data_IF_729038174262
#
_entry.id   IF_729038174262
#
_cell.length_a   1.000
_cell.length_b   1.000
_cell.length_c   1.000
_cell.angle_alpha   90.00
_cell.angle_beta   90.00
_cell.angle_gamma   90.00
#
_symmetry.space_group_name_H-M   'P 1'
#
loop_
_entity.id
_entity.type
_entity.pdbx_description
1 polymer ?
#
# COMPACT_ATOMS: atom_id res chain seq x y z
N UNK A 1 7.30 72.19 -38.03
CA UNK A 1 9.05 71.37 -37.50
C UNK A 1 8.97 69.95 -37.29
N UNK A 2 9.64 68.85 -38.22
CA UNK A 2 9.83 67.83 -38.51
C UNK A 2 8.75 66.83 -38.51
N UNK A 3 7.91 65.90 -39.30
CA UNK A 3 8.98 65.81 -40.57
C UNK A 3 8.96 64.21 -40.37
N UNK A 4 8.54 63.18 -41.46
CA UNK A 4 7.96 62.28 -41.86
C UNK A 4 7.61 60.75 -41.62
N UNK A 5 7.42 59.74 -42.03
CA UNK A 5 6.54 59.55 -43.40
C UNK A 5 7.23 58.05 -43.56
N UNK A 6 6.65 57.22 -43.95
CA UNK A 6 6.80 56.24 -44.62
C UNK A 6 6.37 54.56 -43.65
N UNK A 7 5.63 53.82 -43.70
CA UNK A 7 4.88 53.46 -45.47
C UNK A 7 5.19 52.37 -45.83
N UNK A 8 4.49 51.21 -45.52
CA UNK A 8 4.58 49.69 -46.19
C UNK A 8 3.57 48.17 -45.97
N UNK A 9 2.53 48.26 -46.96
CA UNK A 9 2.30 46.96 -46.53
C UNK A 9 3.16 46.25 -47.87
N UNK A 10 2.96 44.79 -46.76
CA UNK A 10 2.83 43.63 -47.97
C UNK A 10 2.40 42.25 -47.16
N UNK A 11 1.56 41.41 -47.99
CA UNK A 11 1.28 40.20 -47.45
C UNK A 11 1.99 39.10 -47.95
N UNK A 12 1.87 37.91 -47.43
CA UNK A 12 1.37 36.64 -47.72
C UNK A 12 2.12 35.56 -47.16
N UNK A 13 1.31 34.63 -46.97
CA UNK A 13 1.18 33.17 -46.77
C UNK A 13 2.43 32.37 -46.45
N UNK A 14 1.63 31.68 -45.02
CA UNK A 14 2.40 30.03 -45.84
C UNK A 14 2.62 29.64 -44.38
N UNK A 15 2.67 27.70 -44.11
CA UNK A 15 3.24 27.26 -43.90
C UNK A 15 2.97 26.45 -42.64
N UNK A 16 2.68 25.17 -41.72
CA UNK A 16 2.35 24.25 -40.83
C UNK A 16 3.70 24.21 -39.95
N UNK A 17 3.67 23.58 -38.89
CA UNK A 17 4.54 22.35 -38.02
C UNK A 17 5.73 23.17 -37.19
N UNK A 18 5.60 22.90 -35.76
CA UNK A 18 6.29 23.61 -35.07
C UNK A 18 5.84 23.37 -33.10
N UNK A 19 6.60 22.52 -33.18
CA UNK A 19 6.10 21.40 -31.29
C UNK A 19 5.93 22.43 -30.36
N UNK A 20 5.06 21.58 -30.02
CA UNK A 20 4.74 21.64 -28.52
C UNK A 20 5.67 21.58 -27.78
N UNK A 21 6.58 22.31 -26.96
CA UNK A 21 7.95 22.11 -26.09
C UNK A 21 7.09 22.33 -24.34
N UNK A 22 7.03 21.61 -23.54
CA UNK A 22 6.95 22.04 -22.26
C UNK A 22 7.76 22.07 -21.28
N UNK A 23 8.31 23.10 -21.50
CA UNK A 23 9.34 23.57 -20.23
C UNK A 23 9.07 23.27 -19.05
N UNK A 24 8.77 22.61 -18.03
CA UNK A 24 9.18 22.71 -16.65
C UNK A 24 10.08 22.94 -16.43
N UNK A 25 9.60 23.91 -15.18
CA UNK A 25 10.92 24.44 -14.41
C UNK A 25 11.93 23.71 -13.59
N UNK A 26 12.80 22.87 -14.16
CA UNK A 26 14.35 22.46 -13.37
C UNK A 26 14.63 23.15 -13.21
N UNK A 27 14.54 23.41 -12.17
CA UNK A 27 15.64 24.46 -10.62
C UNK A 27 16.71 23.46 -10.90
N UNK A 28 17.61 24.07 -11.10
CA UNK A 28 19.18 23.45 -10.75
C UNK A 28 19.62 23.16 -9.55
N UNK A 29 19.82 22.03 -8.81
CA UNK A 29 20.08 21.22 -7.77
C UNK A 29 21.43 21.75 -7.61
N UNK A 30 22.06 22.45 -7.22
CA UNK A 30 23.38 22.44 -6.39
C UNK A 30 23.24 22.25 -4.93
N UNK A 31 24.01 21.26 -4.64
CA UNK A 31 24.32 20.55 -3.21
C UNK A 31 23.56 20.55 -2.23
N UNK A 32 23.02 19.60 -2.01
CA UNK A 32 22.26 19.28 -0.99
C UNK A 32 22.40 17.64 -0.36
N UNK A 33 22.89 17.23 0.53
CA UNK A 33 23.35 15.87 0.92
C UNK A 33 22.86 14.97 0.87
N UNK A 34 23.07 14.23 0.00
CA UNK A 34 22.35 12.70 -0.44
C UNK A 34 21.92 11.93 0.95
N UNK A 35 22.47 12.43 1.88
CA UNK A 35 22.56 11.52 3.39
C UNK A 35 21.59 11.86 4.75
N UNK A 36 21.01 13.42 4.18
CA UNK A 36 19.90 13.49 5.30
C UNK A 36 18.54 12.94 5.50
N UNK A 37 18.07 11.93 4.59
CA UNK A 37 16.71 11.62 4.29
C UNK A 37 16.20 10.56 5.36
N UNK A 38 17.36 9.97 6.16
CA UNK A 38 17.11 9.00 7.22
C UNK A 38 15.89 9.09 8.21
N UNK A 39 14.90 8.57 7.43
CA UNK A 39 13.65 8.65 8.93
C UNK A 39 13.79 8.09 10.12
N UNK A 40 14.10 8.53 11.14
CA UNK A 40 14.56 7.99 12.26
C UNK A 40 13.35 7.45 13.16
N UNK A 41 13.23 6.04 12.82
CA UNK A 41 12.06 5.06 13.61
C UNK A 41 11.96 4.89 15.24
N UNK A 42 11.23 5.61 15.83
CA UNK A 42 11.03 4.86 17.32
C UNK A 42 9.47 3.84 17.41
N UNK A 43 9.51 3.13 17.45
CA UNK A 43 8.38 1.81 17.46
C UNK A 43 8.09 1.39 19.06
N UNK A 44 6.60 1.87 19.39
CA UNK A 44 5.46 1.29 20.31
C UNK A 44 5.10 -0.10 20.18
N UNK A 45 5.15 -0.99 21.22
CA UNK A 45 4.03 -1.96 21.06
C UNK A 45 3.28 -2.17 22.51
N UNK A 46 2.18 -2.10 22.23
CA UNK A 46 0.33 -1.91 22.93
C UNK A 46 0.26 -3.68 23.04
N UNK A 47 -0.46 -4.61 24.34
CA UNK A 47 -0.68 -5.60 23.82
C UNK A 47 -2.24 -5.49 23.32
N UNK A 48 -3.36 -4.46 23.89
CA UNK A 48 -4.21 -3.94 23.47
C UNK A 48 -4.73 -1.95 23.45
N UNK A 49 -5.39 -2.27 22.57
CA UNK A 49 -5.37 -0.35 22.39
C UNK A 49 -6.96 -0.31 21.27
N UNK A 50 -7.56 0.70 21.49
CA UNK A 50 -9.10 0.61 20.37
C UNK A 50 -8.36 0.94 18.62
N UNK A 51 -7.81 1.84 18.53
CA UNK A 51 -6.66 1.45 17.40
C UNK A 51 -5.59 2.60 17.33
N UNK A 52 -4.68 1.82 16.72
CA UNK A 52 -3.37 2.20 16.37
C UNK A 52 -3.44 3.91 15.58
N UNK A 53 -4.13 4.01 14.87
CA UNK A 53 -4.57 5.18 14.47
C UNK A 53 -4.77 6.37 15.07
N UNK A 54 -5.49 6.10 16.09
CA UNK A 54 -6.46 7.20 17.27
C UNK A 54 -5.06 7.19 17.80
N UNK A 55 -3.92 6.34 18.23
CA UNK A 55 -2.53 7.09 19.29
C UNK A 55 -2.03 7.71 18.23
N UNK A 56 -1.80 7.83 16.83
CA UNK A 56 -0.83 8.24 16.26
C UNK A 56 -1.54 9.48 15.59
N UNK A 57 -2.85 9.56 15.74
CA UNK A 57 -3.88 10.91 15.39
C UNK A 57 -3.41 11.84 16.50
N UNK A 58 -3.40 11.38 18.16
CA UNK A 58 -3.50 12.21 19.45
C UNK A 58 -1.96 12.57 19.55
N UNK A 59 -1.28 11.80 19.06
CA UNK A 59 0.45 12.17 18.62
C UNK A 59 0.18 13.83 17.47
N UNK A 60 -0.09 13.21 16.62
CA UNK A 60 -0.05 14.25 15.45
C UNK A 60 -0.52 15.84 16.24
N UNK A 61 -1.77 15.37 16.40
CA UNK A 61 -2.61 16.61 17.68
C UNK A 61 -1.15 17.18 18.25
N UNK A 62 -0.52 16.69 19.46
CA UNK A 62 0.33 17.16 20.00
C UNK A 62 1.74 17.62 19.93
N UNK A 63 2.06 17.52 18.44
CA UNK A 63 2.94 17.76 17.83
C UNK A 63 4.30 17.01 17.73
N UNK A 64 4.01 15.47 18.30
CA UNK A 64 5.07 14.65 17.58
C UNK A 64 5.80 14.69 16.82
N UNK A 65 6.84 14.63 16.90
CA UNK A 65 8.24 14.46 15.81
C UNK A 65 7.52 13.15 15.02
N UNK A 66 8.02 13.27 13.98
CA UNK A 66 7.47 11.95 12.68
C UNK A 66 8.81 11.31 12.84
N UNK A 67 8.67 9.76 12.79
CA UNK A 67 9.20 8.56 12.92
C UNK A 67 8.77 7.81 13.83
N UNK A 68 7.40 8.36 14.72
CA UNK A 68 6.84 7.33 15.73
C UNK A 68 5.74 6.48 14.77
N UNK A 69 6.22 5.40 15.47
CA UNK A 69 5.47 3.95 14.90
C UNK A 69 4.71 3.50 16.29
N UNK A 70 3.00 3.55 16.16
CA UNK A 70 2.38 2.78 17.24
C UNK A 70 1.93 1.44 16.66
N UNK A 71 2.29 -0.04 17.11
CA UNK A 71 1.57 -0.84 17.00
C UNK A 71 1.14 -1.75 18.20
N UNK A 72 0.00 -3.27 17.61
CA UNK A 72 -0.57 -3.48 18.99
C UNK A 72 -0.43 -4.97 18.02
N UNK A 73 -0.96 -5.81 19.29
CA UNK A 73 -1.19 -7.26 19.21
C UNK A 73 -2.52 -7.27 19.23
N UNK A 74 -3.75 -6.88 19.67
CA UNK A 74 -4.98 -6.62 19.05
C UNK A 74 -5.42 -5.08 19.13
N UNK A 75 -6.42 -4.62 18.23
CA UNK A 75 -7.10 -3.92 18.14
C UNK A 75 -8.67 -3.76 19.06
N UNK A 76 -9.54 -3.39 19.69
CA UNK A 76 -10.66 -3.38 19.44
C UNK A 76 -11.59 -2.59 19.21
N UNK A 77 -11.45 -1.99 18.30
CA UNK A 77 -11.97 -0.20 17.15
C UNK A 77 -11.27 -0.33 16.17
N UNK A 78 -10.83 -1.55 15.58
CA UNK A 78 -9.46 -1.08 13.97
C UNK A 78 -10.49 -1.05 13.15
N UNK A 79 -9.90 0.30 12.32
CA UNK A 79 -10.74 0.85 10.79
C UNK A 79 -10.22 0.73 9.74
N UNK A 80 -10.55 0.48 8.59
CA UNK A 80 -9.80 0.75 7.26
C UNK A 80 -10.60 2.38 6.74
N UNK A 81 -10.29 2.50 5.41
CA UNK A 81 -10.62 3.61 4.87
C UNK A 81 -11.97 3.71 5.08
N UNK A 82 -12.82 5.00 5.06
CA UNK A 82 -14.17 5.02 5.43
C UNK A 82 -14.80 4.18 6.47
N UNK A 83 -14.26 4.22 7.76
CA UNK A 83 -14.22 3.96 9.05
C UNK A 83 -14.95 2.36 8.82
N UNK A 84 -14.19 1.78 7.76
CA UNK A 84 -14.59 0.21 7.39
C UNK A 84 -14.08 -0.70 8.71
N UNK A 85 -14.73 -1.42 9.58
CA UNK A 85 -14.21 -2.46 10.54
C UNK A 85 -12.91 -3.20 9.58
N UNK A 86 -12.43 -3.44 10.87
CA UNK A 86 -10.64 -3.92 10.35
C UNK A 86 -10.88 -4.98 11.50
N UNK A 87 -11.47 -5.92 11.44
CA UNK A 87 -10.74 -6.95 12.25
C UNK A 87 -9.11 -7.40 12.51
N UNK A 88 -9.09 -7.24 14.02
CA UNK A 88 -7.41 -7.43 14.67
C UNK A 88 -7.17 -8.13 15.57
N UNK A 89 -7.19 -9.50 15.26
CA UNK A 89 -7.01 -10.19 16.38
C UNK A 89 -5.88 -10.71 16.55
N UNK A 90 -5.33 -11.42 17.69
CA UNK A 90 -3.36 -11.60 17.54
C UNK A 90 -2.84 -12.08 16.41
N UNK A 91 -2.00 -11.94 15.97
CA UNK A 91 -1.38 -12.74 14.63
C UNK A 91 -1.20 -12.08 14.13
N UNK A 92 -1.58 -10.71 13.57
CA UNK A 92 -1.50 -9.57 12.72
C UNK A 92 -1.01 -8.65 12.72
N UNK A 93 0.05 -7.73 11.70
CA UNK A 93 0.95 -6.79 11.69
C UNK A 93 -0.56 -5.37 12.30
N UNK A 94 -0.76 -4.61 13.22
CA UNK A 94 -1.19 -3.76 13.24
C UNK A 94 -0.47 -2.47 13.50
N UNK A 95 -0.05 -1.42 12.74
CA UNK A 95 0.64 -0.33 12.94
C UNK A 95 0.07 0.92 12.46
N UNK A 96 0.52 2.09 12.85
CA UNK A 96 0.43 3.04 12.58
C UNK A 96 1.91 4.14 12.17
N UNK A 97 2.04 5.15 11.26
CA UNK A 97 3.49 5.51 11.68
C UNK A 97 2.83 6.88 11.34
N UNK A 98 3.27 8.02 12.20
CA UNK A 98 2.93 9.28 12.41
C UNK A 98 4.62 10.15 11.03
N UNK A 99 4.09 10.78 10.20
CA UNK A 99 4.33 11.15 9.42
C UNK A 99 4.49 12.75 8.75
N UNK A 100 5.62 13.33 8.74
CA UNK A 100 5.20 14.83 8.08
C UNK A 100 6.15 14.89 7.19
N UNK A 101 5.47 14.75 5.68
CA UNK A 101 5.90 14.76 4.45
C UNK A 101 6.12 16.05 3.85
N UNK A 102 7.13 16.29 3.31
CA UNK A 102 8.08 17.16 2.74
C UNK A 102 7.56 17.48 1.48
N UNK A 103 6.04 17.21 1.11
CA UNK A 103 5.24 17.02 -0.80
C UNK A 103 3.88 18.35 -0.42
N UNK A 104 3.91 18.58 -1.78
CA UNK A 104 2.77 19.00 -1.87
C UNK A 104 1.38 18.04 -1.53
N UNK A 105 0.48 18.85 -1.54
CA UNK A 105 -0.69 18.27 -0.98
C UNK A 105 -1.29 17.33 -2.11
N UNK A 106 -0.82 18.20 -3.14
CA UNK A 106 -1.64 16.93 -4.33
C UNK A 106 -0.66 15.97 -4.90
N UNK A 107 0.69 15.86 -4.07
CA UNK A 107 1.00 14.58 -4.02
C UNK A 107 0.87 13.15 -2.91
N UNK A 108 0.27 13.79 -1.78
CA UNK A 108 -0.15 13.18 -0.46
C UNK A 108 -0.82 11.89 -0.99
N UNK A 109 -1.90 11.63 -1.73
CA UNK A 109 -2.80 10.58 -2.20
C UNK A 109 -1.92 9.45 -2.68
N UNK A 110 -1.14 9.93 -3.28
CA UNK A 110 0.01 8.45 -4.00
C UNK A 110 0.92 7.67 -2.77
N UNK A 111 1.27 8.35 -1.27
CA UNK A 111 1.64 7.87 -0.25
C UNK A 111 1.00 6.48 -0.35
N UNK A 112 -0.02 5.70 -0.13
CA UNK A 112 -0.96 4.57 -0.03
C UNK A 112 -0.49 3.61 -1.23
N UNK A 113 -0.30 4.06 -2.37
CA UNK A 113 0.75 3.08 -3.18
C UNK A 113 2.02 3.00 -2.46
N UNK A 114 3.08 3.85 -2.18
CA UNK A 114 4.33 3.78 -1.72
C UNK A 114 4.09 2.51 -0.78
N UNK A 115 2.94 3.00 -0.06
CA UNK A 115 2.77 1.93 1.46
C UNK A 115 2.66 0.84 0.86
N UNK A 116 1.64 0.36 -0.27
CA UNK A 116 1.29 -0.61 -0.85
C UNK A 116 2.75 -1.49 -1.97
N UNK A 117 3.67 -0.37 -1.95
CA UNK A 117 4.60 -1.36 -2.83
C UNK A 117 5.78 -1.85 -1.78
N UNK A 118 5.65 -0.87 -0.45
CA UNK A 118 6.67 -1.55 0.74
C UNK A 118 6.15 -2.27 1.26
N UNK A 119 4.71 -2.99 1.51
CA UNK A 119 4.33 -3.86 2.07
C UNK A 119 4.78 -5.25 0.89
N UNK A 120 4.14 -5.06 -0.38
CA UNK A 120 4.43 -5.78 -1.23
C UNK A 120 6.13 -6.03 -1.16
N UNK A 121 6.87 -5.62 -1.37
CA UNK A 121 7.92 -5.95 -1.27
C UNK A 121 9.18 -6.44 0.42
N UNK A 122 8.35 -6.45 1.45
CA UNK A 122 8.49 -6.73 2.69
C UNK A 122 7.71 -8.05 2.38
N UNK A 123 6.81 -8.84 1.91
CA UNK A 123 6.46 -9.56 2.21
C UNK A 123 7.09 -10.79 1.22
N UNK A 124 7.49 -10.50 -0.52
CA UNK A 124 7.90 -10.95 -1.41
C UNK A 124 9.43 -11.69 -0.74
N UNK A 125 10.00 -10.53 -0.19
CA UNK A 125 11.30 -10.85 0.43
C UNK A 125 11.48 -11.77 1.35
N UNK A 126 10.22 -12.41 2.02
CA UNK A 126 10.19 -13.10 2.73
C UNK A 126 9.44 -14.37 2.46
N UNK A 127 9.44 -14.60 1.21
CA UNK A 127 8.63 -15.80 0.49
C UNK A 127 9.23 -16.02 -0.80
N UNK A 128 9.47 -17.45 -1.65
CA UNK A 128 9.94 -18.07 -2.83
C UNK A 128 9.28 -16.67 -3.92
N UNK A 129 9.85 -17.18 -5.17
CA UNK A 129 9.56 -16.80 -6.09
C UNK A 129 7.93 -16.54 -7.07
N UNK A 130 7.51 -17.58 -7.04
CA UNK A 130 6.01 -17.92 -7.17
C UNK A 130 4.85 -17.29 -6.10
N UNK A 131 5.65 -17.18 -5.12
CA UNK A 131 4.66 -16.50 -3.59
C UNK A 131 4.68 -15.21 -3.90
N UNK A 132 6.23 -14.64 -4.21
CA UNK A 132 6.58 -13.19 -4.56
C UNK A 132 5.34 -12.49 -5.49
N UNK A 133 5.46 -12.99 -6.29
CA UNK A 133 4.51 -13.06 -8.14
C UNK A 133 2.86 -12.78 -7.91
N UNK A 134 2.51 -13.95 -6.99
CA UNK A 134 1.25 -13.46 -6.59
C UNK A 134 0.98 -12.44 -5.62
N UNK A 135 1.72 -11.59 -4.51
CA UNK A 135 2.03 -10.25 -3.69
C UNK A 135 1.56 -8.98 -5.10
N UNK A 136 0.26 -8.55 -5.39
CA UNK A 136 -0.19 -8.18 -5.91
C UNK A 136 -0.20 -6.60 -5.25
N UNK A 137 -0.51 -5.50 -5.72
CA UNK A 137 -1.30 -4.44 -5.72
C UNK A 137 -2.44 -3.90 -6.09
N UNK A 138 -3.60 -4.02 -5.03
CA UNK A 138 -4.42 -3.33 -5.81
C UNK A 138 -5.05 -1.83 -5.44
N UNK A 139 -5.08 -0.92 -6.08
CA UNK A 139 -5.48 0.05 -6.23
C UNK A 139 -7.00 0.75 -5.12
N UNK A 140 -6.40 2.14 -4.70
CA UNK A 140 -5.60 2.05 -3.92
C UNK A 140 -5.00 1.73 -3.21
N UNK A 141 -5.39 1.48 -2.11
CA UNK A 141 -4.63 0.97 -0.73
C UNK A 141 -4.27 -0.32 -0.04
N UNK A 142 -4.92 -1.45 -1.33
CA UNK A 142 -4.92 -2.74 -1.01
C UNK A 142 -3.69 -3.51 -1.19
N UNK A 143 -2.91 -4.76 -0.36
CA UNK A 143 -2.18 -5.73 -1.30
C UNK A 143 -3.46 -7.02 -1.05
N UNK A 144 -3.02 -7.34 -1.99
CA UNK A 144 -3.70 -8.64 -1.98
C UNK A 144 -2.96 -10.23 -2.70
N UNK A 145 -3.15 -11.27 -2.46
CA UNK A 145 -2.68 -12.51 -3.46
C UNK A 145 -3.18 -13.13 -4.74
N UNK A 146 -3.09 -13.07 -5.27
CA UNK A 146 -3.64 -13.37 -6.74
C UNK A 146 -3.87 -14.69 -6.74
N UNK A 147 -5.08 -15.37 -6.77
CA UNK A 147 -5.15 -16.95 -6.66
C UNK A 147 -5.04 -17.63 -7.76
N UNK A 148 -5.08 -17.20 -8.89
CA UNK A 148 -4.52 -17.50 -10.28
C UNK A 148 -3.14 -17.97 -10.17
N UNK A 149 -1.96 -16.85 -9.72
CA UNK A 149 -0.69 -17.05 -9.54
C UNK A 149 -0.29 -18.06 -8.14
N UNK A 150 -1.28 -17.90 -7.37
CA UNK A 150 -0.33 -18.64 -6.08
C UNK A 150 -0.95 -20.17 -5.99
N UNK A 151 -2.33 -20.47 -6.60
CA UNK A 151 -3.10 -21.89 -6.96
C UNK A 151 -2.18 -22.70 -7.55
N UNK A 152 -1.64 -21.91 -8.98
CA UNK A 152 -0.37 -22.43 -9.57
C UNK A 152 0.55 -23.16 -9.23
N UNK A 153 0.98 -22.36 -8.00
CA UNK A 153 2.92 -22.26 -7.30
C UNK A 153 2.31 -23.38 -6.39
N UNK A 154 0.92 -23.45 -5.20
CA UNK A 154 0.96 -24.02 -3.77
C UNK A 154 0.20 -24.59 -3.68
N UNK A 155 -0.21 -25.76 -3.48
CA UNK A 155 -1.62 -26.21 -2.73
C UNK A 155 -1.48 -25.91 -1.31
N UNK A 156 -2.37 -25.61 -0.75
CA UNK A 156 -2.96 -25.17 0.70
C UNK A 156 -2.77 -25.97 1.39
N UNK A 157 -0.93 -25.75 2.15
CA UNK A 157 -0.72 -26.14 3.12
C UNK A 157 -1.55 -26.18 4.79
N UNK A 158 -2.34 -26.92 5.10
CA UNK A 158 -2.95 -26.97 6.52
C UNK A 158 -2.04 -27.67 8.03
N UNK A 159 -1.97 -27.11 9.16
CA UNK A 159 -1.25 -27.41 9.83
C UNK A 159 -0.14 -26.91 10.18
N UNK A 160 -0.09 -25.41 10.97
CA UNK A 160 1.24 -25.12 11.56
C UNK A 160 0.98 -25.30 13.31
N UNK A 161 1.29 -25.85 14.18
CA UNK A 161 1.69 -25.26 15.46
C UNK A 161 2.45 -24.13 16.27
N UNK A 162 1.67 -22.88 16.16
CA UNK A 162 2.19 -22.24 16.80
C UNK A 162 2.14 -21.89 18.29
N UNK A 163 3.67 -21.86 19.36
CA UNK A 163 4.03 -21.60 20.52
C UNK A 163 4.69 -21.03 20.60
N UNK A 164 4.45 -19.59 20.81
CA UNK A 164 5.13 -18.31 21.51
C UNK A 164 6.50 -17.74 20.70
N UNK A 165 6.45 -16.44 20.48
CA UNK A 165 7.63 -15.93 20.07
C UNK A 165 7.43 -14.19 20.06
N UNK A 166 7.20 -13.61 21.17
CA UNK A 166 7.30 -12.02 20.93
C UNK A 166 8.54 -12.18 21.88
N UNK A 167 10.03 -11.42 21.56
CA UNK A 167 11.21 -10.96 22.35
C UNK A 167 11.77 -10.15 22.28
N UNK A 168 11.45 -8.99 22.62
CA UNK A 168 12.78 -7.65 22.26
C UNK A 168 11.86 -6.26 21.56
N UNK A 169 10.85 -6.24 22.29
CA UNK A 169 10.17 -4.65 22.35
C UNK A 169 9.65 -4.18 23.79
N UNK A 170 10.31 -3.07 23.97
CA UNK A 170 9.61 -1.97 25.05
C UNK A 170 8.00 -2.54 25.26
N UNK A 171 7.88 -3.05 25.71
CA UNK A 171 6.33 -3.63 26.12
C UNK A 171 5.85 -2.50 27.24
N UNK A 172 5.22 -1.58 26.91
CA UNK A 172 4.11 -1.14 27.86
C UNK A 172 2.82 -1.67 28.21
N UNK A 173 2.71 -2.17 29.26
CA UNK A 173 1.35 -2.52 29.73
C UNK A 173 0.65 -1.43 30.70
N UNK A 174 0.73 -0.55 30.70
CA UNK A 174 0.48 0.69 30.86
C UNK A 174 -0.93 0.81 30.93
N UNK A 175 -2.26 1.18 31.70
CA UNK A 175 -3.98 1.77 31.39
C UNK A 175 -3.55 2.94 31.26
N UNK A 176 -2.80 3.37 30.35
CA UNK A 176 -2.50 5.03 30.19
C UNK A 176 -1.91 4.99 28.96
N UNK A 177 -2.85 5.14 27.46
CA UNK A 177 -2.05 4.29 26.41
C UNK A 177 -0.97 5.66 25.86
N UNK A 178 -1.35 7.13 26.39
CA UNK A 178 -0.32 8.15 26.14
C UNK A 178 0.54 8.72 27.03
N UNK A 179 1.07 7.66 27.79
CA UNK A 179 1.90 8.02 28.72
C UNK A 179 3.47 7.18 28.10
N UNK A 180 3.42 6.96 27.43
CA UNK A 180 4.83 6.66 26.22
C UNK A 180 5.39 7.64 25.73
N UNK A 181 4.75 8.66 25.58
CA UNK A 181 5.01 9.84 25.00
C UNK A 181 6.30 10.61 25.55
N UNK A 182 6.49 10.32 27.33
CA UNK A 182 7.75 10.57 27.75
C UNK A 182 8.74 10.12 28.15
N UNK A 183 9.27 9.37 27.23
CA UNK A 183 10.71 8.65 27.68
C UNK A 183 11.39 8.25 26.52
N UNK A 184 12.75 8.07 26.34
CA UNK A 184 13.37 8.46 25.37
C UNK A 184 14.06 6.54 25.10
N UNK A 185 14.08 6.11 23.75
CA UNK A 185 14.01 4.81 23.35
C UNK A 185 15.94 4.63 22.82
N UNK A 186 16.47 3.75 22.77
CA UNK A 186 17.83 3.07 22.52
C UNK A 186 17.39 1.95 20.50
N UNK A 187 18.64 2.32 19.77
CA UNK A 187 18.77 1.66 18.92
C UNK A 187 19.32 0.48 18.85
N UNK A 188 18.94 -0.71 17.60
CA UNK A 188 19.41 -1.89 18.14
C UNK A 188 20.35 -2.66 16.73
N UNK A 189 20.57 -3.84 16.64
CA UNK A 189 21.37 -4.44 15.93
C UNK A 189 20.92 -6.06 15.84
N UNK A 190 20.77 -6.90 15.18
CA UNK A 190 20.32 -8.36 15.28
C UNK A 190 21.18 -9.35 13.83
N UNK A 191 21.00 -10.81 14.63
CA UNK A 191 22.22 -11.43 13.21
C UNK A 191 21.22 -12.95 13.80
N UNK A 192 20.61 -13.65 12.98
CA UNK A 192 19.76 -15.02 12.56
C UNK A 192 20.62 -16.07 12.26
N UNK A 193 20.07 -17.34 12.40
CA UNK A 193 20.79 -18.56 12.25
C UNK A 193 19.25 -19.40 12.01
N UNK A 194 19.17 -20.62 10.80
CA UNK A 194 18.38 -21.53 10.53
C UNK A 194 18.08 -22.49 10.56
N UNK A 195 17.06 -23.41 10.32
CA UNK A 195 16.86 -25.04 10.26
C UNK A 195 15.68 -24.73 9.77
N UNK A 196 14.95 -26.28 8.92
CA UNK A 196 14.52 -27.03 7.76
C UNK A 196 12.94 -26.77 7.63
N UNK A 197 12.68 -27.42 6.48
CA UNK A 197 11.43 -27.60 6.09
C UNK A 197 10.57 -28.62 5.65
N UNK A 198 8.88 -28.65 5.99
CA UNK A 198 8.22 -29.66 6.02
C UNK A 198 7.57 -29.97 4.18
N UNK A 199 7.39 -31.40 4.05
CA UNK A 199 6.53 -31.44 2.75
C UNK A 199 5.57 -31.48 2.50
N UNK A 200 5.40 -31.73 0.56
CA UNK A 200 4.17 -30.84 -0.03
C UNK A 200 2.79 -32.02 -0.12
N UNK A 201 1.70 -32.05 -0.20
CA UNK A 201 0.80 -32.90 -1.37
C UNK A 201 0.08 -32.30 -1.97
N UNK A 202 -0.68 -32.60 -2.97
CA UNK A 202 -0.96 -31.71 -4.45
C UNK A 202 -2.57 -32.12 -4.54
N UNK A 203 -3.44 -31.40 -4.90
CA UNK A 203 -4.82 -30.55 -5.03
C UNK A 203 -5.44 -31.18 -6.29
N UNK A 204 -6.20 -31.55 -7.08
CA UNK A 204 -7.23 -31.49 -8.49
C UNK A 204 -7.04 -30.44 -8.68
N UNK A 205 -7.08 -30.34 -10.25
CA UNK A 205 -7.58 -29.32 -11.45
C UNK A 205 -8.58 -28.72 -11.03
N UNK A 206 -8.86 -27.61 -11.28
CA UNK A 206 -10.23 -26.64 -11.07
C UNK A 206 -10.56 -26.13 -12.28
N UNK A 207 -11.46 -27.13 -12.86
CA UNK A 207 -12.85 -26.65 -14.11
C UNK A 207 -14.14 -26.61 -13.31
N UNK A 208 -14.14 -25.05 -12.91
CA UNK A 208 -16.08 -25.01 -13.24
C UNK A 208 -15.75 -23.48 -13.10
N UNK A 209 -16.64 -22.89 -13.75
CA UNK A 209 -16.82 -21.03 -13.67
C UNK A 209 -18.23 -21.19 -13.54
N UNK A 210 -18.66 -21.59 -12.08
CA UNK A 210 -19.85 -21.03 -11.41
C UNK A 210 -19.91 -19.59 -11.18
N UNK A 211 -20.78 -18.80 -11.08
CA UNK A 211 -21.49 -17.21 -10.42
C UNK A 211 -21.25 -17.25 -8.95
N UNK A 212 -20.81 -18.76 -8.66
CA UNK A 212 -20.12 -18.49 -7.53
C UNK A 212 -18.46 -18.32 -7.14
N UNK A 213 -17.90 -18.43 -7.49
CA UNK A 213 -16.23 -18.46 -8.75
C UNK A 213 -15.87 -17.77 -7.05
N UNK A 214 -14.94 -17.86 -6.41
CA UNK A 214 -14.28 -16.97 -5.57
C UNK A 214 -13.37 -15.91 -6.14
N UNK A 215 -13.13 -14.77 -5.10
CA UNK A 215 -12.54 -13.44 -5.74
C UNK A 215 -11.54 -13.78 -6.65
N UNK A 216 -10.99 -13.17 -7.73
CA UNK A 216 -9.53 -13.53 -8.34
C UNK A 216 -8.63 -13.55 -7.48
N UNK A 217 -8.93 -13.07 -5.74
CA UNK A 217 -7.75 -12.66 -5.34
C UNK A 217 -8.49 -12.54 -3.78
N UNK A 218 -7.27 -12.69 -2.61
CA UNK A 218 -7.29 -12.25 -1.43
C UNK A 218 -6.75 -11.73 -0.52
N UNK A 219 -7.30 -10.52 0.05
CA UNK A 219 -6.83 -9.71 0.50
C UNK A 219 -5.87 -9.57 1.60
N UNK A 220 -4.87 -9.15 1.79
CA UNK A 220 -3.48 -9.50 2.47
C UNK A 220 -3.30 -7.90 3.42
N UNK A 221 -3.32 -6.92 2.79
CA UNK A 221 -3.45 -5.93 3.85
C UNK A 221 -4.32 -4.70 3.20
N UNK A 222 -4.81 -4.11 3.86
CA UNK A 222 -5.65 -2.91 4.19
C UNK A 222 -4.70 -1.52 4.43
N UNK A 223 -4.28 -0.64 4.13
CA UNK A 223 -4.01 0.92 3.95
C UNK A 223 -4.65 1.89 4.09
N UNK A 224 -4.34 2.69 5.25
CA UNK A 224 -5.26 4.33 5.42
C UNK A 224 -4.28 5.13 5.41
N UNK A 225 -4.21 6.40 4.94
CA UNK A 225 -3.65 7.39 4.84
C UNK A 225 -4.76 8.68 4.81
N UNK A 226 -4.53 9.44 6.46
CA UNK A 226 -5.33 10.55 6.92
C UNK A 226 -4.19 12.11 7.22
N UNK A 227 -4.37 12.67 6.73
CA UNK A 227 -4.09 14.12 7.04
C UNK A 227 -4.84 14.53 8.63
N UNK A 228 -3.63 14.87 9.56
CA UNK A 228 -3.96 15.15 10.99
C UNK A 228 -3.15 15.69 11.55
N UNK A 229 -3.28 17.02 12.69
CA UNK A 229 -2.53 17.43 13.32
C UNK A 229 -0.87 18.07 11.97
N UNK A 230 -1.58 18.69 11.12
CA UNK A 230 -0.28 19.07 10.03
C UNK A 230 0.70 17.75 9.98
N UNK A 231 0.22 16.85 9.80
CA UNK A 231 1.17 15.57 9.36
C UNK A 231 0.05 14.28 8.56
N UNK A 232 0.76 13.14 8.72
CA UNK A 232 -0.06 12.27 8.21
C UNK A 232 0.21 10.87 9.24
N UNK A 233 -1.34 10.21 9.27
CA UNK A 233 -1.30 9.51 10.28
C UNK A 233 -1.75 8.19 8.86
N UNK A 234 -0.35 7.01 8.85
CA UNK A 234 -0.40 6.30 7.91
C UNK A 234 -1.00 4.83 9.02
N UNK A 235 -2.06 4.35 8.88
CA UNK A 235 -2.66 2.92 9.09
C UNK A 235 -2.37 2.02 8.34
N UNK A 236 -1.47 0.48 8.83
CA UNK A 236 -0.92 -0.39 7.97
C UNK A 236 -1.46 -1.81 8.73
N UNK A 237 -2.41 -2.56 8.08
CA UNK A 237 -3.23 -3.77 8.79
C UNK A 237 -2.89 -4.78 7.84
N UNK A 238 -1.59 -5.63 8.40
CA UNK A 238 -1.65 -6.70 7.30
C UNK A 238 -1.78 -8.10 8.28
N UNK A 239 -2.35 -9.29 7.28
CA UNK A 239 -2.94 -10.23 7.78
C UNK A 239 -1.34 -11.04 7.84
N UNK A 240 -1.01 -11.83 8.94
CA UNK A 240 0.41 -12.16 8.89
C UNK A 240 0.19 -13.81 9.52
N UNK A 241 0.06 -14.03 10.75
CA UNK A 241 -0.62 -15.71 10.98
C UNK A 241 -2.22 -15.35 10.90
N UNK A 242 -3.10 -16.88 10.47
CA UNK A 242 -4.28 -16.57 10.73
C UNK A 242 -4.86 -17.06 12.39
N UNK A 243 -5.60 -16.30 12.51
CA UNK A 243 -6.74 -16.47 14.01
C UNK A 243 -7.06 -17.92 13.61
N UNK A 244 -7.08 -18.58 14.87
CA UNK A 244 -7.73 -19.77 14.88
C UNK A 244 -9.51 -19.61 14.87
N UNK A 245 -9.69 -18.73 14.78
CA UNK A 245 -11.35 -18.87 14.08
C UNK A 245 -11.36 -17.29 12.98
N UNK A 246 -11.11 -17.72 11.59
CA UNK A 246 -10.72 -16.91 10.80
C UNK A 246 -12.82 -15.86 10.48
N UNK A 247 -12.36 -14.78 10.79
CA UNK A 247 -13.78 -13.92 10.67
C UNK A 247 -14.29 -14.00 9.22
N UNK A 248 -15.93 -14.45 9.43
CA UNK A 248 -16.52 -14.51 8.42
C UNK A 248 -16.68 -12.93 7.21
N UNK A 249 -16.45 -12.71 6.40
CA UNK A 249 -16.30 -11.73 5.47
C UNK A 249 -17.56 -11.62 4.43
N UNK A 250 -18.37 -12.74 4.45
CA UNK A 250 -19.31 -12.80 3.74
C UNK A 250 -19.53 -13.29 2.21
N UNK A 251 -17.94 -14.13 2.11
CA UNK A 251 -16.95 -14.22 0.58
C UNK A 251 -16.54 -12.71 0.11
N UNK A 252 -16.36 -11.58 0.51
CA UNK A 252 -15.83 -10.43 0.15
C UNK A 252 -14.81 -9.97 1.02
N UNK A 253 -13.49 -9.71 -0.01
CA UNK A 253 -12.32 -9.37 0.90
C UNK A 253 -11.76 -10.64 2.02
N UNK A 254 -11.89 -12.19 1.38
CA UNK A 254 -11.44 -13.20 1.86
C UNK A 254 -9.87 -12.86 2.42
N UNK A 255 -9.53 -13.02 3.70
CA UNK A 255 -8.20 -12.97 3.74
C UNK A 255 -7.11 -14.09 3.34
N UNK A 256 -5.82 -13.40 3.11
CA UNK A 256 -4.64 -14.38 2.49
C UNK A 256 -3.66 -14.02 4.01
N UNK A 257 -2.83 -14.92 4.58
CA UNK A 257 -1.87 -14.45 5.60
C UNK A 257 -0.84 -15.19 5.17
N UNK A 258 0.58 -14.21 5.02
CA UNK A 258 1.90 -14.25 4.73
C UNK A 258 2.08 -15.60 5.25
N UNK A 259 2.21 -16.01 6.76
CA UNK A 259 2.60 -17.33 7.36
C UNK A 259 2.19 -18.56 6.31
N UNK A 260 0.96 -18.45 5.28
CA UNK A 260 0.68 -19.72 4.67
C UNK A 260 1.18 -19.39 3.07
N UNK A 261 2.10 -19.57 2.83
CA UNK A 261 3.22 -18.83 1.85
C UNK A 261 5.05 -18.22 2.05
N UNK A 262 5.03 -18.17 3.11
CA UNK A 262 6.06 -17.67 3.69
C UNK A 262 7.44 -18.37 3.52
N UNK A 263 8.54 -18.91 3.14
CA UNK A 263 9.65 -19.17 3.17
C UNK A 263 9.78 -19.53 5.13
N UNK A 264 9.12 -20.84 5.45
CA UNK A 264 9.15 -21.48 6.69
C UNK A 264 8.68 -20.52 7.25
N UNK A 265 8.96 -20.91 9.23
CA UNK A 265 8.37 -19.97 9.96
C UNK A 265 8.25 -18.28 9.85
N UNK A 266 7.03 -18.07 10.03
CA UNK A 266 7.19 -15.99 9.92
C UNK A 266 6.29 -15.61 10.95
N UNK A 267 6.94 -14.38 11.80
CA UNK A 267 6.73 -13.64 12.61
C UNK A 267 5.89 -12.52 12.36
N UNK A 268 4.85 -12.02 13.19
CA UNK A 268 4.92 -10.57 12.76
C UNK A 268 6.40 -9.78 12.74
N UNK A 269 6.72 -10.15 13.47
CA UNK A 269 8.02 -8.83 13.82
C UNK A 269 8.89 -9.33 12.09
N UNK A 270 8.98 -10.24 11.64
CA UNK A 270 9.57 -10.34 10.65
C UNK A 270 8.84 -9.80 9.75
N UNK A 271 7.60 -9.67 9.49
CA UNK A 271 6.78 -8.88 8.45
C UNK A 271 6.99 -7.00 8.62
N UNK A 272 7.49 -7.22 9.99
CA UNK A 272 7.25 -5.58 10.36
C UNK A 272 8.57 -4.89 10.34
N UNK A 273 9.98 -5.56 10.40
CA UNK A 273 11.39 -4.70 10.26
C UNK A 273 11.33 -5.27 8.43
N UNK A 274 10.80 -5.77 8.02
CA UNK A 274 10.83 -5.99 6.31
C UNK A 274 10.47 -4.87 6.19
N UNK A 275 9.13 -4.52 6.23
CA UNK A 275 8.39 -3.24 5.87
C UNK A 275 8.93 -2.47 6.32
N UNK A 276 9.68 -1.71 7.63
CA UNK A 276 10.59 -0.63 7.72
C UNK A 276 11.45 -0.01 6.70
N UNK A 277 12.08 -1.47 6.73
CA UNK A 277 13.23 -1.61 5.67
C UNK A 277 12.71 -1.04 4.22
N UNK A 278 11.90 -1.99 3.76
CA UNK A 278 11.22 -1.56 2.53
C UNK A 278 10.75 0.21 2.33
N UNK A 279 9.93 0.15 3.42
CA UNK A 279 9.05 1.66 3.21
C UNK A 279 10.07 2.67 3.84
N UNK A 280 10.88 2.84 4.20
CA UNK A 280 12.13 3.64 5.06
C UNK A 280 12.51 4.12 3.51
N UNK A 281 12.77 2.92 2.89
CA UNK A 281 14.19 3.39 1.34
C UNK A 281 12.89 3.82 0.15
N UNK A 282 11.32 3.50 0.35
CA UNK A 282 10.84 4.12 -1.07
C UNK A 282 10.01 5.71 -0.54
N UNK A 283 9.93 5.52 0.99
CA UNK A 283 9.47 6.83 1.35
C UNK A 283 10.52 8.31 1.11
N UNK A 284 11.62 7.88 1.69
CA UNK A 284 12.82 8.83 1.23
C UNK A 284 12.53 9.43 -0.40
N UNK A 285 12.51 8.17 -1.16
CA UNK A 285 12.45 8.83 -2.53
C UNK A 285 11.54 9.51 -3.31
N UNK A 286 10.47 8.96 -2.71
CA UNK A 286 9.31 9.60 -2.71
C UNK A 286 9.24 10.97 -2.27
N UNK A 287 9.43 11.30 -1.59
CA UNK A 287 9.66 12.92 -0.58
C UNK A 287 10.47 13.67 -1.75
N UNK A 288 11.78 12.97 -2.26
CA UNK A 288 12.69 14.18 -3.12
C UNK A 288 11.82 13.68 -4.62
N UNK A 289 11.29 12.85 -5.15
CA UNK A 289 11.26 12.64 -6.49
C UNK A 289 9.54 12.18 -6.81
N UNK A 290 8.70 12.56 -5.67
CA UNK A 290 7.15 12.26 -5.93
C UNK A 290 6.85 11.01 -6.50
N UNK A 291 5.52 10.53 -7.07
CA UNK A 291 5.09 8.95 -7.45
C UNK A 291 6.14 8.73 -8.84
N UNK A 292 6.36 9.90 -9.76
CA UNK A 292 6.08 9.40 -10.86
C UNK A 292 7.69 8.42 -11.49
N UNK A 293 8.42 8.34 -10.26
CA UNK A 293 9.32 7.31 -10.68
C UNK A 293 9.49 5.68 -10.18
N UNK A 294 7.95 5.62 -9.93
CA UNK A 294 7.31 4.30 -9.26
C UNK A 294 6.66 3.65 -10.33
N UNK A 295 6.17 4.56 -11.36
CA UNK A 295 4.95 4.01 -12.36
C UNK A 295 5.41 2.38 -12.65
N UNK A 296 6.31 2.28 -13.31
CA UNK A 296 6.65 1.27 -13.78
C UNK A 296 6.98 0.37 -13.16
N UNK A 297 7.22 0.33 -11.88
CA UNK A 297 7.32 -0.91 -11.09
C UNK A 297 6.05 -0.88 -10.25
N UNK A 298 5.56 -0.20 -9.90
CA UNK A 298 3.81 -0.06 -9.20
C UNK A 298 3.02 -0.76 -10.48
N UNK A 299 3.33 -0.65 -11.82
CA UNK A 299 2.08 -0.90 -12.44
C UNK A 299 2.74 -2.45 -12.92
N UNK A 300 4.00 -2.79 -12.97
CA UNK A 300 4.56 -4.41 -13.24
C UNK A 300 3.92 -5.34 -12.27
N UNK A 301 3.70 -4.77 -10.80
CA UNK A 301 3.07 -5.36 -9.71
C UNK A 301 0.99 -5.12 -9.24
N UNK A 302 0.64 -4.04 -10.53
CA UNK A 302 -0.33 -4.21 -9.88
C UNK A 302 -1.82 -5.11 -10.23
N UNK A 303 -2.73 -5.43 -9.22
CA UNK A 303 -3.48 -6.68 -10.09
C UNK A 303 -4.93 -6.25 -10.86
N UNK A 304 -5.07 -4.63 -11.17
CA UNK A 304 -6.09 -4.23 -11.93
C UNK A 304 -6.10 -4.12 -13.14
N UNK A 305 -4.67 -4.20 -13.50
CA UNK A 305 -4.24 -3.83 -14.70
C UNK A 305 -4.68 -5.01 -15.89
N UNK A 306 -5.69 -4.52 -17.10
CA UNK A 306 -6.59 -5.06 -17.73
C UNK A 306 -7.80 -5.87 -17.89
N UNK A 307 -8.33 -5.74 -16.72
CA UNK A 307 -9.33 -5.89 -15.47
C UNK A 307 -10.55 -5.05 -16.23
N UNK A 308 -11.77 -5.05 -16.16
CA UNK A 308 -12.49 -4.18 -16.06
C UNK A 308 -13.45 -4.54 -15.14
N UNK A 309 -13.25 -2.77 -14.73
CA UNK A 309 -13.84 -2.87 -13.18
C UNK A 309 -15.26 -1.38 -13.52
N UNK A 310 -15.72 -1.45 -12.13
CA UNK A 310 -16.14 -0.84 -11.58
C UNK A 310 -15.57 0.62 -10.46
N UNK A 311 -15.80 1.74 -10.59
CA UNK A 311 -15.53 2.27 -9.54
C UNK A 311 -16.39 2.91 -8.63
N UNK A 312 -16.40 2.92 -7.55
CA UNK A 312 -17.56 3.87 -6.38
C UNK A 312 -17.23 4.49 -5.90
N UNK A 313 -18.17 5.91 -5.26
CA UNK A 313 -17.39 6.61 -4.10
C UNK A 313 -17.89 5.78 -3.14
N UNK A 314 -17.43 6.97 -1.69
CA UNK A 314 -17.95 6.45 -0.37
C UNK A 314 -19.48 6.20 -0.24
N UNK A 315 -20.96 6.39 -1.06
CA UNK A 315 -21.77 6.06 -0.83
C UNK A 315 -22.47 5.00 -1.97
N UNK A 316 -21.39 4.49 -2.72
CA UNK A 316 -21.58 3.36 -3.72
C UNK A 316 -22.17 3.87 -4.60
N UNK A 317 -21.92 5.31 -4.85
CA UNK A 317 -22.45 5.40 -6.89
C UNK A 317 -21.09 5.77 -7.62
N UNK A 318 -22.06 4.96 -8.70
CA UNK A 318 -21.15 4.64 -9.27
C UNK A 318 -20.02 5.95 -10.16
N UNK A 319 -18.71 6.45 -9.73
CA UNK A 319 -18.06 6.79 -10.73
C UNK A 319 -17.14 6.91 -12.21
N UNK A 320 -17.41 5.50 -12.03
CA UNK A 320 -16.63 5.14 -13.23
C UNK A 320 -16.86 3.44 -13.80
N UNK A 321 -16.74 3.42 -15.05
CA UNK A 321 -16.52 2.03 -15.80
C UNK A 321 -15.23 1.56 -16.60
N UNK A 322 -14.76 1.05 -16.98
CA UNK A 322 -13.71 0.54 -17.99
C UNK A 322 -12.85 -0.46 -17.73
N UNK A 323 -11.85 -0.57 -18.41
CA UNK A 323 -10.58 -1.88 -18.44
C UNK A 323 -9.69 -0.77 -17.88
N UNK A 324 -9.00 -1.00 -17.38
CA UNK A 324 -7.55 -0.40 -16.10
C UNK A 324 -6.34 -0.44 -17.36
N UNK A 325 -6.16 0.22 -17.83
CA UNK A 325 -4.81 0.57 -18.53
C UNK A 325 -3.85 0.49 -17.74
N UNK A 326 -3.62 1.55 -16.81
CA UNK A 326 -2.12 1.99 -16.36
C UNK A 326 -2.51 2.69 -14.30
N UNK A 327 -1.79 2.81 -13.86
CA UNK A 327 -1.64 4.17 -13.03
C UNK A 327 -0.81 5.26 -13.49
N UNK A 328 -1.11 6.05 -13.55
CA UNK A 328 -0.55 7.21 -14.49
C UNK A 328 0.53 8.07 -13.05
N UNK A 329 1.28 9.03 -13.56
CA UNK A 329 2.61 10.01 -12.86
C UNK A 329 1.73 10.19 -11.63
N UNK A 330 0.91 10.52 -11.41
CA UNK A 330 0.12 11.32 -10.62
C UNK A 330 -0.78 10.30 -9.22
N UNK A 331 -0.41 9.10 -10.03
CA UNK A 331 -1.15 7.84 -8.81
C UNK A 331 -2.81 7.75 -9.33
N UNK A 332 -3.15 8.15 -10.54
CA UNK A 332 -4.50 7.72 -10.81
C UNK A 332 -4.83 6.90 -11.21
N UNK A 333 -5.68 5.94 -11.56
CA UNK A 333 -6.11 5.16 -12.14
C UNK A 333 -6.71 5.33 -13.62
N UNK A 334 -5.81 5.25 -14.40
CA UNK A 334 -6.38 5.09 -16.08
C UNK A 334 -7.50 4.17 -16.48
N UNK A 335 -8.65 4.69 -16.87
CA UNK A 335 -9.14 3.40 -17.59
C UNK A 335 -9.66 3.81 -19.04
N UNK A 336 -9.86 3.12 -19.55
CA UNK A 336 -10.22 2.37 -21.34
C UNK A 336 -11.52 2.38 -21.36
N UNK A 337 -12.39 3.48 -22.04
CA UNK A 337 -13.63 2.65 -22.61
C UNK A 337 -14.28 1.94 -23.17
N UNK A 338 -14.97 1.31 -23.15
CA UNK A 338 -15.54 0.28 -24.81
C UNK A 338 -15.00 0.84 -26.20
N UNK A 339 -15.46 2.36 -26.05
CA UNK A 339 -14.82 3.00 -27.62
C UNK A 339 -13.68 3.19 -27.56
N UNK A 340 -12.48 2.80 -26.43
CA UNK A 340 -11.18 3.11 -26.39
C UNK A 340 -10.58 4.93 -26.03
N UNK A 341 -11.40 5.46 -25.66
CA UNK A 341 -11.04 6.21 -25.14
C UNK A 341 -10.29 6.37 -23.55
N UNK A 342 -9.47 6.98 -23.15
CA UNK A 342 -8.77 6.54 -22.18
C UNK A 342 -8.91 7.98 -21.20
N UNK A 343 -9.89 7.51 -19.74
CA UNK A 343 -9.77 8.75 -18.92
C UNK A 343 -9.21 8.39 -17.07
N UNK A 344 -8.86 9.07 -16.30
CA UNK A 344 -8.11 9.16 -15.65
C UNK A 344 -8.96 8.97 -13.82
N UNK A 345 -9.39 8.32 -12.84
CA UNK A 345 -10.26 8.36 -11.76
C UNK A 345 -8.85 8.67 -10.85
N UNK A 346 -9.54 9.63 -9.84
CA UNK A 346 -8.15 9.92 -8.78
C UNK A 346 -8.48 9.43 -7.42
N UNK A 347 -10.15 8.99 -6.99
CA UNK A 347 -10.48 8.35 -6.00
C UNK A 347 -11.52 6.97 -6.23
N UNK A 348 -11.66 6.52 -4.84
CA UNK A 348 -12.79 5.28 -4.99
C UNK A 348 -12.65 4.28 -4.59
N UNK A 349 -13.32 3.32 -4.52
CA UNK A 349 -13.50 1.64 -4.38
C UNK A 349 -13.28 1.08 -5.85
N UNK A 350 -12.55 0.47 -6.09
CA UNK A 350 -12.53 -0.41 -7.53
C UNK A 350 -13.01 -1.76 -7.63
N UNK A 351 -14.11 -2.10 -8.29
CA UNK A 351 -14.39 -3.59 -8.51
C UNK A 351 -14.40 -3.74 -9.35
N UNK A 352 -13.71 -5.21 -9.40
CA UNK A 352 -13.35 -6.63 -10.72
C UNK A 352 -14.82 -6.63 -11.43
N UNK A 353 -15.53 -6.34 -12.78
CA UNK A 353 -16.68 -6.91 -13.08
C UNK A 353 -16.26 -8.42 -13.88
N UNK A 354 -16.83 -9.56 -13.66
CA UNK A 354 -16.83 -10.66 -14.15
C UNK A 354 -17.77 -10.52 -15.54
N UNK A 355 -17.84 -11.16 -16.35
CA UNK A 355 -18.16 -11.52 -17.41
C UNK A 355 -18.66 -12.85 -17.30
N UNK A 356 -20.15 -12.80 -16.77
CA UNK A 356 -20.61 -13.96 -17.16
C UNK A 356 -20.00 -15.05 -18.83
N UNK A 357 -19.63 -16.18 -18.68
CA UNK A 357 -19.86 -16.53 -19.68
C UNK A 357 -20.87 -16.50 -20.56
N UNK A 358 -20.51 -16.14 -22.33
CA UNK A 358 -21.81 -15.46 -23.21
C UNK A 358 -21.95 -17.05 -22.84
N UNK A 359 -23.45 -17.71 -22.56
CA UNK A 359 -23.95 -19.14 -22.91
C UNK A 359 -24.05 -19.07 -24.39
#
# INVERSE_FOLDING_TARGET
MSGAGGGSASYVRGAQGGAWSPTCCARDAEGDDAASFALSIRSILLDEVSSTNDEVKRALGAGEAEGLVVRALRQTGGYGRQGRAWASPEGGLYCSLLLRPRVAPSVLPTLSLVVGMAVRNAVAALTDAPAAEAVRIKWPNDVVVDRGVLCGAYARVSGFDFAAQNRDYERFSGSNPSAFLQKPSSPFSASLKNRSQPHFCACDDADDASPDAPAPFQKLCGISCEAHGGGVCVGVGVNVVPPAERPDVGGKNEAAYVAEFAKGAVTVDHVFDAFLVAFSALYARWQRDGFAPFVEEYNARSHLIGSDVTIEDRSGTLLASGTVARVDACGRLVLRSPGGAEFSVSSGEAHVRWASPSR
#
